data_IF_747822953283
#
_entry.id   IF_747822953283
#
_cell.length_a   1.000
_cell.length_b   1.000
_cell.length_c   1.000
_cell.angle_alpha   90.00
_cell.angle_beta   90.00
_cell.angle_gamma   90.00
#
_symmetry.space_group_name_H-M   'P 1'
#
loop_
_entity.id
_entity.type
_entity.pdbx_description
1 polymer ?
#
# COMPACT_ATOMS: atom_id res chain seq x y z
N UNK A 1 -28.54 -6.29 15.87
CA UNK A 1 -27.79 -7.31 15.48
C UNK A 1 -26.34 -7.02 15.98
N UNK A 2 -25.78 -8.54 16.53
CA UNK A 2 -24.71 -8.98 17.14
C UNK A 2 -23.65 -9.09 15.95
N UNK A 3 -23.83 -9.09 14.66
CA UNK A 3 -22.38 -9.11 14.09
C UNK A 3 -22.73 -7.67 12.75
N UNK A 4 -21.55 -7.22 12.13
CA UNK A 4 -21.86 -6.68 11.09
C UNK A 4 -22.46 -7.36 10.00
N UNK A 5 -22.93 -6.69 9.04
CA UNK A 5 -23.85 -6.74 8.08
C UNK A 5 -24.43 -5.80 7.12
N UNK A 6 -24.02 -5.53 6.06
CA UNK A 6 -25.06 -5.04 4.60
C UNK A 6 -25.73 -5.22 3.97
N UNK A 7 -27.12 -5.26 3.77
CA UNK A 7 -27.62 -5.39 2.36
C UNK A 7 -27.99 -4.52 1.54
N UNK A 8 -27.83 -4.61 0.26
CA UNK A 8 -28.56 -3.72 -1.16
C UNK A 8 -28.01 -2.58 -0.96
N UNK A 9 -26.57 -1.98 -0.21
CA UNK A 9 -26.24 -1.10 -0.41
C UNK A 9 -26.15 0.32 -0.76
N UNK A 10 -26.77 1.65 -0.82
CA UNK A 10 -26.86 2.58 -2.14
C UNK A 10 -25.41 2.49 -2.84
N UNK A 11 -24.28 2.32 -2.69
CA UNK A 11 -23.29 2.14 -3.58
C UNK A 11 -23.33 1.45 -4.67
N UNK A 12 -24.12 0.07 -4.40
CA UNK A 12 -24.46 -0.78 -5.35
C UNK A 12 -23.49 -2.31 -5.31
N UNK A 13 -22.74 -2.18 -4.67
CA UNK A 13 -21.59 -3.34 -4.52
C UNK A 13 -21.00 -3.46 -2.80
N UNK A 14 -20.83 -4.41 -2.40
CA UNK A 14 -20.46 -5.30 -1.24
C UNK A 14 -18.44 -5.86 -1.52
N UNK A 15 -17.97 -5.68 -0.84
CA UNK A 15 -16.51 -6.08 -1.24
C UNK A 15 -15.64 -6.30 0.14
N UNK A 16 -14.63 -7.55 -0.03
CA UNK A 16 -14.02 -7.55 1.00
C UNK A 16 -12.51 -8.14 0.74
N UNK A 17 -11.92 -7.52 1.31
CA UNK A 17 -9.86 -8.16 1.05
C UNK A 17 -9.52 -8.06 2.53
N UNK A 18 -9.75 -8.84 3.20
CA UNK A 18 -9.44 -8.97 4.92
C UNK A 18 -9.24 -7.60 5.69
N UNK A 19 -9.26 -6.42 4.93
CA UNK A 19 -9.49 -5.54 5.67
C UNK A 19 -10.58 -5.18 6.81
N UNK A 20 -10.52 -4.25 7.99
CA UNK A 20 -10.93 -3.39 8.48
C UNK A 20 -12.64 -3.47 8.35
N UNK A 21 -13.59 -4.69 8.17
CA UNK A 21 -15.21 -4.32 8.45
C UNK A 21 -15.97 -3.44 9.54
N UNK A 22 -15.05 -3.29 10.97
CA UNK A 22 -15.69 -2.28 11.22
C UNK A 22 -15.43 -0.86 11.71
N UNK A 23 -16.17 0.27 11.75
CA UNK A 23 -15.64 1.21 12.44
C UNK A 23 -14.56 1.08 13.91
N UNK A 24 -13.95 2.52 14.01
CA UNK A 24 -13.48 2.55 15.05
C UNK A 24 -14.32 2.80 16.63
N UNK A 25 -14.04 2.26 17.48
CA UNK A 25 -15.20 2.20 18.92
C UNK A 25 -15.98 0.94 18.24
N UNK A 26 -16.51 -0.40 17.36
CA UNK A 26 -17.21 -0.88 17.42
C UNK A 26 -17.53 -1.56 18.68
N UNK A 27 -18.59 -2.00 19.70
CA UNK A 27 -18.88 -2.53 20.73
C UNK A 27 -18.30 -3.76 20.85
N UNK A 28 -17.90 -4.56 19.94
CA UNK A 28 -17.57 -5.79 19.96
C UNK A 28 -16.35 -6.12 19.70
N UNK A 29 -14.93 -6.87 20.17
CA UNK A 29 -14.24 -7.05 19.48
C UNK A 29 -14.11 -8.25 18.63
N UNK A 30 -13.85 -8.01 17.72
CA UNK A 30 -13.88 -9.32 16.52
C UNK A 30 -12.87 -9.66 15.73
N UNK A 31 -11.46 -8.83 15.63
CA UNK A 31 -10.57 -9.53 15.58
C UNK A 31 -9.28 -8.20 16.19
N UNK A 32 -7.67 -8.86 16.32
CA UNK A 32 -7.22 -7.65 16.28
C UNK A 32 -5.69 -7.61 15.40
N UNK A 33 -6.30 -8.45 14.42
CA UNK A 33 -5.55 -9.10 12.78
C UNK A 33 -6.29 -8.43 11.78
N UNK A 34 -6.02 -7.42 11.35
CA UNK A 34 -6.35 -7.26 10.12
C UNK A 34 -5.55 -7.05 8.95
N UNK A 35 -6.08 -7.23 7.83
CA UNK A 35 -5.06 -7.16 6.84
C UNK A 35 -5.00 -5.76 6.23
N UNK A 36 -4.06 -4.97 5.42
CA UNK A 36 -3.78 -3.32 5.11
C UNK A 36 -4.56 -3.43 4.21
N UNK A 37 -5.34 -2.01 4.55
CA UNK A 37 -6.36 -1.75 3.47
C UNK A 37 -6.82 -1.31 1.87
N UNK A 38 -5.38 -1.58 1.51
CA UNK A 38 -5.12 -1.08 -0.22
C UNK A 38 -5.83 -1.85 -1.04
N UNK A 39 -5.93 -3.12 -0.76
CA UNK A 39 -6.23 -4.01 -1.78
C UNK A 39 -8.11 -3.86 -1.58
N UNK A 40 -8.57 -3.44 0.03
CA UNK A 40 -10.39 -3.15 -0.48
C UNK A 40 -10.07 -1.89 -1.05
N UNK A 41 -9.29 -0.82 -1.11
CA UNK A 41 -9.32 0.37 -1.41
C UNK A 41 -9.14 0.24 -2.93
N UNK A 42 -8.25 -0.11 -3.16
CA UNK A 42 -8.11 -1.05 -4.81
C UNK A 42 -9.26 -1.43 -5.28
N UNK A 43 -10.40 -2.66 -4.89
CA UNK A 43 -11.59 -2.89 -4.91
C UNK A 43 -12.62 -2.28 -5.06
N UNK A 44 -12.52 -1.07 -3.73
CA UNK A 44 -13.75 -0.17 -4.11
C UNK A 44 -13.29 0.66 -5.46
N UNK A 45 -12.26 1.22 -5.59
CA UNK A 45 -12.31 1.69 -7.00
C UNK A 45 -12.67 0.98 -8.20
N UNK A 46 -12.22 -0.29 -8.64
CA UNK A 46 -12.74 -1.15 -8.93
C UNK A 46 -14.42 -0.96 -9.38
N UNK A 47 -14.69 -2.03 -8.18
CA UNK A 47 -16.44 -1.89 -8.25
C UNK A 47 -17.09 -0.81 -8.32
N UNK A 48 -16.62 0.22 -7.74
CA UNK A 48 -17.47 1.55 -7.53
C UNK A 48 -17.42 2.30 -9.14
N UNK A 49 -16.68 1.64 -10.10
CA UNK A 49 -16.44 2.12 -11.70
C UNK A 49 -17.23 1.94 -12.58
N UNK A 50 -18.79 2.01 -12.05
CA UNK A 50 -19.54 1.37 -12.67
C UNK A 50 -20.37 0.25 -13.05
N UNK A 51 -21.23 -0.09 -14.18
CA UNK A 51 -21.91 -1.63 -14.15
C UNK A 51 -20.76 -2.65 -14.87
N UNK A 52 -21.08 -3.59 -14.42
CA UNK A 52 -19.71 -4.53 -14.75
C UNK A 52 -20.50 -5.38 -15.52
N UNK A 53 -19.39 -6.00 -16.55
CA UNK A 53 -19.53 -7.26 -17.33
C UNK A 53 -18.81 -8.47 -16.49
N UNK A 54 -18.67 -9.40 -17.74
CA UNK A 54 -17.83 -10.72 -17.24
C UNK A 54 -16.49 -10.23 -17.68
N UNK A 55 -16.43 -9.45 -18.66
CA UNK A 55 -14.65 -9.05 -19.13
C UNK A 55 -14.16 -7.76 -17.98
N UNK A 56 -14.99 -7.28 -17.43
CA UNK A 56 -14.38 -6.47 -16.34
C UNK A 56 -14.47 -6.69 -15.29
N UNK A 57 -14.53 -7.89 -14.90
CA UNK A 57 -14.94 -9.17 -13.72
C UNK A 57 -13.68 -9.69 -13.36
N UNK A 58 -13.39 -10.30 -15.27
CA UNK A 58 -11.91 -10.89 -15.22
C UNK A 58 -10.99 -10.16 -14.99
N UNK A 59 -11.35 -8.77 -15.82
CA UNK A 59 -9.96 -7.68 -15.67
C UNK A 59 -9.69 -7.15 -14.20
N UNK A 60 -10.47 -6.66 -13.52
CA UNK A 60 -10.37 -7.02 -11.91
C UNK A 60 -9.74 -7.94 -11.05
N UNK A 61 -10.28 -9.22 -11.14
CA UNK A 61 -9.50 -10.41 -11.26
C UNK A 61 -8.08 -10.57 -11.34
N UNK A 62 -7.41 -9.69 -12.17
CA UNK A 62 -6.26 -10.10 -12.50
C UNK A 62 -5.70 -8.78 -11.89
N UNK A 63 -6.20 -7.76 -11.99
CA UNK A 63 -5.68 -6.72 -11.06
C UNK A 63 -4.38 -6.69 -10.41
N UNK A 64 -3.31 -5.92 -10.53
CA UNK A 64 -2.10 -6.11 -9.40
C UNK A 64 -1.53 -4.90 -9.76
N UNK A 65 -2.68 -4.12 -9.13
CA UNK A 65 -2.22 -2.76 -8.77
C UNK A 65 -1.88 -2.21 -7.78
N UNK A 66 -1.06 -2.27 -6.30
CA UNK A 66 -1.42 -1.51 -5.28
C UNK A 66 -1.23 0.26 -5.01
N UNK A 67 -1.96 -0.01 -4.11
CA UNK A 67 -2.33 1.85 -4.14
C UNK A 67 -1.49 2.26 -2.62
N UNK A 68 -0.69 1.30 -1.88
CA UNK A 68 0.38 1.81 -1.19
C UNK A 68 1.22 2.73 -1.67
N UNK A 69 1.76 2.48 -3.05
CA UNK A 69 3.39 3.29 -3.79
C UNK A 69 2.69 4.67 -3.27
N UNK A 70 1.16 4.88 -3.80
CA UNK A 70 0.81 6.56 -3.58
C UNK A 70 1.22 6.79 -2.31
N UNK A 71 0.63 6.18 -1.46
CA UNK A 71 0.95 6.28 -0.27
C UNK A 71 1.92 6.84 0.17
N UNK A 72 2.32 5.84 -0.01
CA UNK A 72 4.27 6.01 0.30
C UNK A 72 5.39 7.21 -0.68
N UNK A 73 4.57 7.72 -1.46
CA UNK A 73 5.14 8.93 -2.09
C UNK A 73 4.52 10.10 -1.60
N UNK A 74 2.89 9.73 -0.91
CA UNK A 74 2.59 11.34 -0.53
C UNK A 74 3.46 11.21 0.69
N UNK A 75 4.06 10.40 1.32
CA UNK A 75 4.83 10.46 2.91
C UNK A 75 5.99 11.01 2.60
N UNK A 76 6.75 10.21 1.28
CA UNK A 76 8.33 11.38 1.43
C UNK A 76 8.30 12.49 0.94
N UNK A 77 6.89 12.96 0.43
CA UNK A 77 7.00 14.63 -0.07
C UNK A 77 5.91 15.28 0.65
N UNK A 78 5.93 14.41 2.33
CA UNK A 78 4.90 15.40 3.34
C UNK A 78 6.16 16.26 3.84
N UNK A 79 5.70 17.76 4.67
CA UNK A 79 6.30 18.54 4.85
C UNK A 79 7.35 18.40 5.91
N UNK A 80 6.96 16.97 6.99
CA UNK A 80 8.05 16.37 8.07
C UNK A 80 8.81 15.69 7.19
N UNK A 81 8.40 15.24 6.57
CA UNK A 81 9.93 13.60 5.54
C UNK A 81 10.43 14.50 4.22
N UNK A 82 9.90 15.14 3.78
CA UNK A 82 10.76 16.20 2.09
C UNK A 82 12.25 16.34 2.28
N UNK A 83 11.92 17.34 3.49
CA UNK A 83 13.75 18.32 3.84
C UNK A 83 14.85 17.21 4.53
N UNK A 84 14.29 16.20 5.84
CA UNK A 84 14.76 14.94 6.33
C UNK A 84 15.43 14.60 5.44
N UNK A 85 14.75 13.78 4.70
CA UNK A 85 15.31 12.41 3.48
C UNK A 85 16.07 12.77 2.61
N UNK A 86 15.79 14.23 2.16
CA UNK A 86 17.04 15.19 1.55
C UNK A 86 18.32 15.24 1.70
N UNK A 87 18.02 15.42 3.12
CA UNK A 87 19.52 15.86 3.69
C UNK A 87 20.23 14.47 4.16
N UNK A 88 19.23 12.95 4.45
CA UNK A 88 20.03 11.86 4.97
C UNK A 88 20.17 11.73 3.32
N UNK A 89 19.84 11.98 2.21
CA UNK A 89 20.82 10.93 1.16
C UNK A 89 21.95 11.90 0.80
N UNK A 90 21.56 13.51 1.01
CA UNK A 90 22.95 14.07 0.87
C UNK A 90 24.14 14.05 2.06
N UNK A 91 23.77 13.06 2.73
CA UNK A 91 25.23 13.06 3.70
C UNK A 91 25.04 11.81 3.40
N UNK A 92 25.27 10.80 3.01
CA UNK A 92 25.80 9.64 2.43
C UNK A 92 26.60 9.77 1.70
N UNK A 93 27.80 8.72 1.64
CA UNK A 93 29.15 8.85 0.94
C UNK A 93 28.83 8.47 -0.95
N UNK A 94 29.72 8.83 -1.48
CA UNK A 94 29.02 9.43 -2.64
C UNK A 94 28.70 8.22 -3.62
N UNK A 95 29.16 7.13 -3.37
CA UNK A 95 28.49 5.95 -4.22
C UNK A 95 26.72 5.81 -3.48
N UNK A 96 26.92 5.56 -2.22
CA UNK A 96 25.52 5.53 -1.53
C UNK A 96 24.28 6.38 -2.38
N UNK A 97 24.83 7.96 -1.92
CA UNK A 97 24.15 9.00 -1.99
C UNK A 97 23.39 8.90 -3.95
N UNK A 98 24.72 8.73 -4.63
CA UNK A 98 23.86 8.24 -6.13
C UNK A 98 23.01 7.05 -6.06
N UNK A 99 23.38 6.01 -5.55
CA UNK A 99 22.06 4.82 -5.67
C UNK A 99 20.83 5.09 -4.31
N UNK A 100 21.08 5.65 -3.65
CA UNK A 100 19.77 6.19 -2.96
C UNK A 100 19.01 7.45 -3.75
N UNK A 101 19.76 8.24 -4.75
CA UNK A 101 19.02 9.19 -5.53
C UNK A 101 18.45 8.22 -6.13
N UNK A 102 19.10 7.60 -6.86
CA UNK A 102 18.07 6.68 -8.08
C UNK A 102 17.28 6.18 -7.81
N UNK A 103 17.43 4.98 -6.55
CA UNK A 103 15.87 4.16 -5.83
C UNK A 103 14.91 5.21 -5.86
N UNK A 104 14.88 6.31 -4.81
CA UNK A 104 13.97 7.48 -4.80
C UNK A 104 13.80 7.95 -5.59
N UNK A 105 14.51 8.01 -7.04
CA UNK A 105 13.63 8.44 -8.39
C UNK A 105 12.88 7.38 -9.41
N UNK A 106 13.33 6.16 -8.85
CA UNK A 106 12.56 5.43 -9.14
C UNK A 106 11.12 5.05 -8.90
N UNK A 107 11.24 5.17 -6.94
CA UNK A 107 9.95 4.94 -5.80
C UNK A 107 9.17 6.16 -6.30
N UNK A 108 9.48 7.46 -6.75
CA UNK A 108 8.84 8.22 -6.84
C UNK A 108 7.45 8.29 -8.19
N UNK A 109 8.71 7.37 -9.47
CA UNK A 109 8.19 6.87 -10.78
C UNK A 109 7.15 5.78 -10.80
N UNK A 110 7.17 5.26 -9.72
CA UNK A 110 6.70 3.88 -9.73
C UNK A 110 5.39 3.55 -9.66
N UNK A 111 4.61 3.51 -10.85
CA UNK A 111 3.18 3.57 -11.09
C UNK A 111 2.14 2.92 -10.30
N UNK A 112 2.84 1.98 -9.24
CA UNK A 112 1.87 1.28 -8.37
C UNK A 112 1.82 -0.43 -9.06
N UNK A 113 2.38 -0.75 -10.39
CA UNK A 113 1.53 -1.88 -10.83
C UNK A 113 3.13 -2.66 -10.96
N UNK A 114 2.58 -3.93 -9.84
CA UNK A 114 3.26 -5.13 -9.13
C UNK A 114 3.38 -6.57 -10.33
N UNK A 115 3.75 -6.27 -11.77
CA UNK A 115 3.58 -6.84 -12.93
C UNK A 115 4.99 -7.80 -12.93
N UNK A 116 5.27 -8.82 -13.12
CA UNK A 116 6.91 -9.72 -13.00
C UNK A 116 7.80 -8.76 -14.36
N UNK A 117 7.38 -7.88 -14.95
CA UNK A 117 8.23 -7.29 -15.70
C UNK A 117 8.51 -5.47 -15.57
N UNK A 118 8.15 -5.57 -14.18
CA UNK A 118 8.06 -4.47 -13.53
C UNK A 118 9.40 -4.19 -12.19
N UNK A 119 10.65 -3.79 -13.26
CA UNK A 119 12.17 -3.42 -12.55
C UNK A 119 11.70 -2.65 -11.00
N UNK A 120 10.82 -1.45 -11.54
CA UNK A 120 10.12 -0.42 -9.97
C UNK A 120 9.53 -1.38 -9.56
N UNK A 121 8.28 -2.21 -9.84
CA UNK A 121 8.06 -2.98 -8.40
C UNK A 121 9.25 -3.79 -7.47
N UNK A 122 10.09 -4.15 -8.41
CA UNK A 122 11.31 -5.05 -7.40
C UNK A 122 11.69 -4.48 -5.81
N UNK A 123 12.16 -2.73 -6.90
CA UNK A 123 12.94 -1.49 -6.33
C UNK A 123 12.04 -1.56 -5.13
N UNK A 124 10.64 -1.24 -5.20
CA UNK A 124 9.70 -1.16 -3.93
C UNK A 124 9.53 -2.13 -3.28
N UNK A 125 9.33 -3.18 -3.72
CA UNK A 125 9.50 -4.32 -2.69
C UNK A 125 10.86 -4.28 -1.67
N UNK A 126 11.77 -4.45 -2.18
CA UNK A 126 12.70 -4.17 -1.27
C UNK A 126 12.78 -3.29 0.07
N UNK A 127 12.45 -1.87 -0.93
CA UNK A 127 12.67 -1.02 0.09
C UNK A 127 11.75 -1.31 0.70
N UNK A 128 10.63 -1.83 1.14
CA UNK A 128 9.59 -2.17 2.11
C UNK A 128 10.27 -3.08 2.93
N UNK A 129 10.69 -4.16 2.77
CA UNK A 129 11.60 -5.03 3.21
C UNK A 129 12.50 -4.19 4.17
N UNK A 130 13.39 -3.67 3.54
CA UNK A 130 14.87 -3.30 4.13
C UNK A 130 14.20 -2.44 5.16
N UNK A 131 12.89 -1.44 4.65
CA UNK A 131 11.98 -0.38 5.84
C UNK A 131 12.03 -1.39 7.03
N UNK A 132 11.23 -2.34 6.94
CA UNK A 132 10.34 -3.11 7.88
C UNK A 132 11.58 -4.02 9.05
N UNK A 133 12.86 -4.13 8.12
CA UNK A 133 14.00 -4.93 8.79
C UNK A 133 14.25 -3.48 9.52
N UNK A 134 15.28 -2.23 8.99
CA UNK A 134 15.82 -1.43 9.71
C UNK A 134 14.75 -0.69 10.53
N UNK A 135 13.47 -0.33 10.56
CA UNK A 135 12.54 0.08 11.70
C UNK A 135 12.40 -0.59 12.85
N UNK A 136 12.42 -2.30 12.78
CA UNK A 136 11.80 -3.08 13.58
C UNK A 136 13.00 -4.27 14.79
N UNK A 137 14.23 -4.41 13.63
CA UNK A 137 14.85 -5.58 13.98
C UNK A 137 15.71 -5.23 15.30
N UNK A 138 16.12 -4.23 16.04
CA UNK A 138 16.07 -3.99 17.25
C UNK A 138 15.59 -4.25 18.02
N UNK A 139 13.86 -4.28 18.06
CA UNK A 139 12.50 -4.36 19.09
C UNK A 139 12.33 -6.06 19.00
N UNK A 140 12.98 -6.82 17.80
CA UNK A 140 12.55 -8.16 17.60
C UNK A 140 13.50 -9.48 17.84
N UNK A 141 14.83 -8.86 18.36
CA UNK A 141 15.62 -9.54 19.04
C UNK A 141 17.17 -9.98 17.65
N UNK A 142 18.13 -10.73 18.04
CA UNK A 142 18.81 -10.60 17.39
C UNK A 142 18.60 -11.78 15.92
N UNK A 143 19.77 -11.61 14.93
CA UNK A 143 19.29 -12.45 14.07
C UNK A 143 19.84 -13.56 13.75
#
# INVERSE_FOLDING_TARGET
>A
MLHPYDQDPPQGWLGNANQRSIPKGYGLQLSNSWYYPERAERLAQLAGNGKHDSRSLIAMQYDQTTLFAAKLKAMFEAPGMAQPLKQAIDALPAEQKARAREAYTRLMAFDGRLSPQSADAAVYELFLQQSARQIFLDELGPE
#
